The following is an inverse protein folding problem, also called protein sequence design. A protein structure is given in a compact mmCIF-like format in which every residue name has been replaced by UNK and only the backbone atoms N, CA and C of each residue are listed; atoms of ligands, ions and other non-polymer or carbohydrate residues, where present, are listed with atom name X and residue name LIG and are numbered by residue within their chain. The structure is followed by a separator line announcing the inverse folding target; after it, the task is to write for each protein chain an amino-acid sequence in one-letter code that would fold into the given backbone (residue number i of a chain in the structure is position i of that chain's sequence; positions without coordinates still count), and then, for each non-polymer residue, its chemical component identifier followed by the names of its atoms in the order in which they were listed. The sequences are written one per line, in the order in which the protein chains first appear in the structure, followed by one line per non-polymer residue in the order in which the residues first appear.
data_IF_738728193774
#
_entry.id   IF_738728193774
#
_cell.length_a   1.000
_cell.length_b   1.000
_cell.length_c   1.000
_cell.angle_alpha   90.00
_cell.angle_beta   90.00
_cell.angle_gamma   90.00
#
_symmetry.space_group_name_H-M   'P 1'
#
loop_
_entity.id
_entity.type
_entity.pdbx_description
1 polymer ?
#
# COMPACT_ATOMS: atom_id res chain seq x y z
N UNK A 1 -7.22 9.18 -6.54
CA UNK A 1 -5.93 8.97 -5.92
C UNK A 1 -4.44 9.25 -7.01
N UNK A 2 -3.64 9.86 -5.52
CA UNK A 2 -2.56 10.47 -6.11
C UNK A 2 -1.44 9.75 -6.21
N UNK A 3 -0.40 10.68 -6.68
CA UNK A 3 0.97 9.38 -6.86
C UNK A 3 1.03 9.00 -6.14
N UNK A 4 1.75 9.62 -4.58
CA UNK A 4 1.74 8.74 -3.74
C UNK A 4 1.22 7.68 -3.35
N UNK A 5 -0.29 7.78 -3.53
CA UNK A 5 -0.98 6.68 -3.06
C UNK A 5 -0.33 5.39 -4.30
N UNK A 6 -0.78 5.58 -5.32
CA UNK A 6 0.23 4.68 -6.27
C UNK A 6 1.78 4.41 -5.75
N UNK A 7 2.19 4.79 -5.52
CA UNK A 7 3.86 4.43 -5.28
C UNK A 7 3.89 3.37 -3.64
N UNK A 8 2.87 3.74 -3.18
CA UNK A 8 2.06 3.14 -1.64
C UNK A 8 1.87 1.28 -2.17
N UNK A 9 0.78 1.65 -3.36
CA UNK A 9 -0.11 0.69 -3.79
C UNK A 9 1.39 -0.59 -4.53
N UNK A 10 2.10 0.29 -5.28
CA UNK A 10 2.80 -0.40 -6.27
C UNK A 10 4.29 -1.16 -5.18
N UNK A 11 4.52 -0.90 -4.20
CA UNK A 11 5.33 -0.95 -3.24
C UNK A 11 4.75 -2.24 -2.33
N UNK A 12 3.43 -1.96 -1.77
CA UNK A 12 2.76 -3.16 -1.27
C UNK A 12 2.91 -4.52 -2.52
N UNK A 13 2.34 -4.07 -3.05
CA UNK A 13 2.03 -5.28 -4.14
C UNK A 13 2.98 -6.19 -4.59
N UNK A 14 4.41 -5.64 -4.86
CA UNK A 14 5.31 -5.81 -4.92
C UNK A 14 5.95 -6.67 -3.97
N UNK A 15 6.05 -6.26 -2.37
CA UNK A 15 6.03 -7.24 -1.60
C UNK A 15 5.01 -8.21 -1.32
N UNK A 16 4.28 -8.17 -1.51
CA UNK A 16 2.74 -9.64 -1.34
C UNK A 16 3.98 -10.10 -2.41
N UNK A 17 4.45 -10.18 -3.53
CA UNK A 17 4.81 -11.37 -4.56
C UNK A 17 6.11 -11.79 -4.06
N UNK A 18 6.94 -11.07 -2.68
CA UNK A 18 8.54 -11.58 -2.43
C UNK A 18 7.91 -12.26 -1.25
N UNK A 19 6.75 -11.61 -0.40
CA UNK A 19 6.83 -11.99 1.45
C UNK A 19 6.23 -13.73 1.07
N UNK A 20 6.77 -14.40 2.03
CA UNK A 20 6.37 -15.76 2.26
C UNK A 20 4.87 -15.60 3.69
N UNK A 21 4.61 -14.77 3.82
CA UNK A 21 3.55 -14.26 4.94
C UNK A 21 1.97 -13.46 4.05
N UNK A 22 1.09 -13.73 4.69
CA UNK A 22 -0.08 -13.48 4.14
C UNK A 22 -0.46 -12.10 4.63
N UNK A 23 0.49 -11.34 5.78
CA UNK A 23 0.00 -9.92 6.59
C UNK A 23 1.84 -9.42 6.07
N UNK A 24 1.46 -8.00 5.42
CA UNK A 24 2.05 -6.74 5.55
C UNK A 24 2.81 -6.00 6.20
N UNK A 25 3.81 -5.68 6.82
CA UNK A 25 4.07 -4.46 7.41
C UNK A 25 3.99 -3.02 6.81
N UNK A 26 2.53 -3.19 6.52
CA UNK A 26 1.82 -2.00 5.35
C UNK A 26 2.84 -0.62 5.83
N UNK A 27 3.02 -0.25 6.71
CA UNK A 27 2.84 1.38 7.52
C UNK A 27 4.81 1.36 7.16
N UNK A 28 5.84 0.44 7.21
CA UNK A 28 6.82 0.09 6.84
C UNK A 28 7.69 0.37 5.61
N UNK A 29 6.35 -0.26 4.67
CA UNK A 29 6.63 0.19 3.18
C UNK A 29 6.12 1.35 2.63
N UNK A 30 5.17 1.88 2.99
CA UNK A 30 4.81 2.99 2.57
C UNK A 30 5.79 4.10 3.22
N UNK A 31 6.04 4.09 4.33
CA UNK A 31 6.93 4.71 4.96
C UNK A 31 8.35 5.04 3.68
N UNK A 32 8.89 3.92 3.76
CA UNK A 32 9.61 3.28 2.63
C UNK A 32 9.74 3.66 0.79
N UNK A 33 8.33 4.02 0.72
CA UNK A 33 7.84 4.60 -0.89
C UNK A 33 8.07 5.51 -0.81
N UNK A 34 7.49 6.24 0.19
CA UNK A 34 7.76 8.06 0.50
C UNK A 34 8.76 8.61 1.23
N UNK A 35 10.04 8.00 0.84
CA UNK A 35 11.21 8.06 0.81
C UNK A 35 11.68 8.44 3.08
N UNK A 36 10.83 7.56 3.68
CA UNK A 36 10.77 7.84 5.02
C UNK A 36 9.60 8.63 5.99
N UNK A 37 8.89 9.10 4.65
CA UNK A 37 8.11 9.89 5.87
C UNK A 37 7.02 9.52 6.31
N UNK A 38 6.96 9.34 7.07
CA UNK A 38 6.09 8.38 8.09
C UNK A 38 4.62 9.19 8.39
N UNK A 39 4.59 10.36 8.83
CA UNK A 39 3.84 11.28 8.80
C UNK A 39 2.77 11.36 7.28
N UNK A 40 3.17 11.05 5.75
CA UNK A 40 2.90 11.30 5.30
C UNK A 40 2.09 9.67 4.50
N UNK A 41 3.30 8.79 5.08
CA UNK A 41 2.34 7.39 4.87
C UNK A 41 1.15 7.20 5.51
N UNK A 42 1.28 7.47 7.05
CA UNK A 42 -0.10 7.10 8.07
C UNK A 42 -1.07 8.53 6.90
N UNK A 43 -0.80 9.11 6.79
CA UNK A 43 -2.11 9.97 5.95
C UNK A 43 -2.21 9.41 4.38
N UNK A 44 -1.60 8.68 3.82
CA UNK A 44 -1.95 7.94 2.22
C UNK A 44 -2.31 6.76 2.89
N UNK A 45 -2.27 5.75 3.66
CA UNK A 45 -2.83 4.53 4.03
C UNK A 45 -3.56 5.21 4.64
N UNK A 46 -4.17 6.06 5.84
CA UNK A 46 -5.67 5.84 5.88
C UNK A 46 -6.97 5.88 4.61
N UNK A 47 -6.35 7.32 3.28
CA UNK A 47 -6.85 7.32 2.39
C UNK A 47 -7.31 6.20 1.99
N UNK A 48 -6.17 5.28 1.62
CA UNK A 48 -6.22 4.19 0.64
C UNK A 48 -7.13 2.97 1.71
N UNK A 49 -7.13 2.80 3.05
CA UNK A 49 -8.00 2.25 3.76
C UNK A 49 -9.59 2.67 3.66
N UNK A 50 -10.00 4.38 3.60
CA UNK A 50 -10.95 4.63 3.33
C UNK A 50 -11.59 4.30 2.15
N UNK A 51 -10.61 4.34 1.09
CA UNK A 51 -11.09 3.44 -0.03
C UNK A 51 -11.12 2.28 -0.44
N UNK A 52 -10.94 1.65 0.37
CA UNK A 52 -11.26 0.15 0.27
C UNK A 52 -9.70 -0.62 -0.30
N UNK A 53 -8.72 -0.14 -0.36
CA UNK A 53 -8.54 -0.60 -1.17
C UNK A 53 -6.91 -1.53 -0.19
N UNK A 54 -6.89 -1.35 1.04
CA UNK A 54 -6.44 -1.72 2.11
C UNK A 54 -7.34 -3.05 3.02
N UNK A 55 -6.62 -3.20 3.33
CA UNK A 55 -7.53 -4.54 4.60
C UNK A 55 -6.33 -4.36 5.56
N UNK A 56 -6.43 -3.74 7.20
CA UNK A 56 -5.76 -4.08 8.29
C UNK A 56 -6.20 -4.40 9.42
N UNK A 57 -5.66 -4.68 10.13
CA UNK A 57 -5.63 -5.45 11.63
C UNK A 57 -5.95 -5.10 12.66
N UNK A 58 -5.99 -3.70 12.50
CA UNK A 58 -6.27 -2.78 13.43
C UNK A 58 -5.14 -2.20 14.35
N UNK A 59 -4.80 -0.90 14.94
CA UNK A 59 -4.05 -0.10 15.47
C UNK A 59 -2.84 0.46 14.51
N UNK A 60 -3.26 1.40 13.84
CA UNK A 60 -1.85 2.49 13.02
C UNK A 60 -1.38 1.61 12.02
N UNK A 61 -2.23 0.89 10.94
CA UNK A 61 -2.21 0.48 9.93
C UNK A 61 -0.68 -0.26 10.06
N UNK A 62 -0.10 -0.94 11.46
CA UNK A 62 0.98 -1.64 11.01
C UNK A 62 0.95 -2.51 10.49
N UNK A 63 0.40 -3.31 9.98
CA UNK A 63 -0.13 -4.88 9.33
C UNK A 63 -1.21 -5.20 8.46
N UNK A 64 -1.35 -5.55 7.90
CA UNK A 64 -2.27 -5.72 6.50
C UNK A 64 -1.81 -6.41 5.28
N UNK A 65 -2.57 -6.51 4.66
CA UNK A 65 -2.54 -6.66 2.75
C UNK A 65 -3.63 -5.71 2.14
N UNK A 66 -3.18 -5.93 0.87
CA UNK A 66 -4.03 -5.52 -0.27
C UNK A 66 -5.40 -5.96 -0.30
N UNK A 67 -6.22 -5.66 -0.46
CA UNK A 67 -8.28 -5.81 -1.17
C UNK A 67 -7.66 -6.28 -2.47
N UNK A 68 -8.83 -7.08 -2.76
CA UNK A 68 -8.82 -6.95 -4.57
C UNK A 68 -8.87 -6.05 -5.08
N UNK A 69 -9.33 -5.16 -4.43
CA UNK A 69 -9.15 -3.51 -5.32
C UNK A 69 -8.02 -3.30 -5.55
N UNK A 70 -7.24 -2.85 -4.52
CA UNK A 70 -5.97 -2.29 -4.02
C UNK A 70 -5.04 -3.34 -5.33
N UNK A 71 -5.10 -4.18 -4.91
CA UNK A 71 -4.26 -5.28 -6.41
C UNK A 71 -4.75 -4.81 -7.78
N UNK A 72 -6.10 -4.87 -8.11
CA UNK A 72 -6.45 -4.65 -9.53
C UNK A 72 -5.72 -2.74 -9.91
N UNK A 73 -5.91 -2.14 -8.85
CA UNK A 73 -5.02 -0.70 -9.19
C UNK A 73 -4.10 -0.94 -9.41
N UNK A 74 -3.45 -1.57 -8.72
CA UNK A 74 -1.73 -1.58 -8.64
C UNK A 74 -1.32 -2.19 -9.91
N UNK A 75 -2.18 -3.18 -10.53
CA UNK A 75 -1.68 -3.83 -11.83
C UNK A 75 -1.38 -2.73 -12.98
N UNK A 76 -2.90 -2.40 -13.21
CA UNK A 76 -3.54 -1.21 -13.91
C UNK A 76 -2.16 -0.16 -14.38
N UNK A 77 -1.92 0.57 -13.01
CA UNK A 77 -0.67 1.57 -12.66
C UNK A 77 0.54 1.22 -13.51
N UNK A 78 1.02 0.04 -13.00
CA UNK A 78 2.28 -0.56 -13.63
C UNK A 78 2.04 -0.68 -15.35
N UNK A 79 0.33 -1.43 -15.79
CA UNK A 79 0.59 -1.08 -17.50
C UNK A 79 0.32 0.11 -18.29
N UNK A 80 -0.26 1.05 -17.73
CA UNK A 80 0.10 2.25 -18.32
C UNK A 80 1.31 3.18 -18.21
N UNK A 81 2.36 2.88 -17.68
CA UNK A 81 3.67 3.07 -17.81
C UNK A 81 4.45 2.10 -18.21
N UNK A 82 4.05 1.16 -19.41
CA UNK A 82 4.89 0.20 -20.30
C UNK A 82 4.47 0.83 -21.41
#
# INVERSE_FOLDING_TARGET
MTSEAFRVLEALAWSERIALSETLPIRRIAAAALGGNDDLAAKVLADLDLEGCLQTDIAGWSSGCLTSKGRAISVTAAVSRA
#
